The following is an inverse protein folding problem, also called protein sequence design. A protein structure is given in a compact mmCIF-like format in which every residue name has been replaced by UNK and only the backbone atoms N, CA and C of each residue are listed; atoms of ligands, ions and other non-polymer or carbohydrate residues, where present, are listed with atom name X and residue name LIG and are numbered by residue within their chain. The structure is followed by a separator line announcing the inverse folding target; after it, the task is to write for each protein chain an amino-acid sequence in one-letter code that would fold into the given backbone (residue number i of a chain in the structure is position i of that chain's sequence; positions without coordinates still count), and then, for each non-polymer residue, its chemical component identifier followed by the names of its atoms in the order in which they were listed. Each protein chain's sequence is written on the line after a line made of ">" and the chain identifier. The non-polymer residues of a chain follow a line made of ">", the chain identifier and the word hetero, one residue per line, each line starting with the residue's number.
data_IF_650615614833
#
_entry.id   IF_650615614833
#
_cell.length_a   1.000
_cell.length_b   1.000
_cell.length_c   1.000
_cell.angle_alpha   90.00
_cell.angle_beta   90.00
_cell.angle_gamma   90.00
#
_symmetry.space_group_name_H-M   'P 1'
#
loop_
_entity.id
_entity.type
_entity.pdbx_description
1 polymer ?
#
# COMPACT_ATOMS: atom_id res chain seq x y z
N UNK A 1 19.74 -6.16 -31.68
CA UNK A 1 20.70 -6.06 -30.30
C UNK A 1 20.28 -5.86 -29.55
N UNK A 2 20.64 -6.14 -28.25
CA UNK A 2 20.72 -5.27 -26.74
C UNK A 2 22.02 -4.93 -26.62
N UNK A 3 22.40 -3.48 -25.92
CA UNK A 3 23.80 -3.42 -25.90
C UNK A 3 23.33 -2.33 -25.05
N UNK A 4 25.03 -3.01 -23.93
CA UNK A 4 24.70 -2.30 -22.96
C UNK A 4 25.55 -0.53 -22.54
N UNK A 5 25.42 0.49 -21.81
CA UNK A 5 25.99 1.50 -22.00
C UNK A 5 27.53 2.05 -22.63
N UNK A 6 27.50 1.02 -21.56
CA UNK A 6 29.08 1.19 -21.58
C UNK A 6 30.29 0.40 -22.68
N UNK A 7 29.21 -0.03 -23.56
CA UNK A 7 29.68 -0.90 -24.62
C UNK A 7 28.86 0.24 -26.29
N UNK A 8 28.24 0.68 -25.84
CA UNK A 8 27.30 1.64 -26.77
C UNK A 8 28.45 2.35 -27.21
N UNK A 9 28.47 2.65 -29.20
CA UNK A 9 28.50 3.55 -29.48
C UNK A 9 28.03 4.94 -29.29
N UNK A 10 28.58 6.34 -29.95
CA UNK A 10 28.00 7.40 -30.00
C UNK A 10 26.20 7.59 -30.35
N UNK A 11 25.99 7.18 -31.27
CA UNK A 11 25.25 6.54 -32.13
C UNK A 11 24.19 5.87 -31.37
N UNK A 12 24.13 4.80 -31.08
CA UNK A 12 23.32 3.65 -30.12
C UNK A 12 23.30 4.29 -28.80
N UNK A 13 23.95 5.19 -28.09
CA UNK A 13 23.48 6.52 -26.99
C UNK A 13 22.21 7.48 -27.25
N UNK A 14 22.03 7.52 -28.55
CA UNK A 14 20.95 8.54 -28.97
C UNK A 14 19.80 7.66 -28.65
N UNK A 15 19.67 6.39 -28.84
CA UNK A 15 18.21 5.34 -28.67
C UNK A 15 17.57 5.43 -27.37
N UNK A 16 16.50 5.88 -27.76
CA UNK A 16 15.45 6.14 -26.04
C UNK A 16 14.75 4.91 -26.02
N UNK A 17 14.50 3.94 -26.56
CA UNK A 17 14.08 2.76 -26.37
C UNK A 17 15.48 1.53 -25.48
N UNK A 18 14.61 1.43 -24.24
CA UNK A 18 15.75 0.72 -23.33
C UNK A 18 15.39 -0.93 -22.91
N UNK A 19 16.07 -1.09 -22.49
CA UNK A 19 16.01 -2.93 -22.18
C UNK A 19 15.30 -2.59 -20.62
N UNK A 20 14.11 -3.05 -20.38
CA UNK A 20 13.96 -3.19 -18.98
C UNK A 20 14.68 -4.39 -18.30
N UNK A 21 14.88 -5.14 -18.41
CA UNK A 21 15.68 -6.75 -17.69
C UNK A 21 14.79 -7.32 -17.55
N UNK A 22 13.68 -7.60 -17.91
CA UNK A 22 12.70 -8.65 -17.84
C UNK A 22 12.09 -9.10 -18.99
N UNK A 23 12.50 -10.69 -19.20
CA UNK A 23 12.36 -11.36 -20.12
C UNK A 23 11.67 -12.88 -19.15
N UNK A 24 11.26 -13.03 -20.67
CA UNK A 24 10.44 -15.15 -20.88
C UNK A 24 11.24 -15.17 -22.00
N UNK A 25 11.62 -16.79 -21.11
CA UNK A 25 12.07 -17.46 -22.13
C UNK A 25 11.27 -18.91 -22.52
N UNK A 26 11.36 -19.74 -23.49
CA UNK A 26 11.27 -21.29 -23.61
C UNK A 26 12.78 -21.98 -23.62
N UNK A 27 12.35 -22.58 -22.15
CA UNK A 27 13.38 -23.47 -21.05
C UNK A 27 14.11 -24.29 -22.29
N UNK A 28 13.09 -25.06 -23.17
CA UNK A 28 14.45 -25.87 -24.46
C UNK A 28 15.44 -25.54 -24.86
N UNK A 29 15.67 -24.59 -24.72
CA UNK A 29 16.69 -24.38 -25.49
C UNK A 29 17.92 -22.87 -24.59
N UNK A 30 17.25 -22.56 -23.38
CA UNK A 30 18.10 -21.46 -22.37
C UNK A 30 19.17 -22.12 -21.90
N UNK A 31 19.34 -22.99 -21.71
CA UNK A 31 20.66 -23.70 -21.00
C UNK A 31 21.83 -24.18 -22.06
N UNK A 32 21.24 -24.40 -22.88
CA UNK A 32 22.45 -24.53 -24.00
C UNK A 32 23.18 -23.09 -24.53
N UNK A 33 21.73 -21.90 -24.63
CA UNK A 33 21.99 -20.41 -25.02
C UNK A 33 23.14 -20.00 -24.10
N UNK A 34 22.87 -19.97 -22.64
CA UNK A 34 23.79 -19.85 -21.62
C UNK A 34 24.96 -19.94 -21.62
N UNK A 35 25.15 -21.06 -22.06
CA UNK A 35 26.65 -21.55 -22.17
C UNK A 35 27.29 -21.44 -23.00
N UNK A 36 26.48 -20.41 -24.40
CA UNK A 36 27.65 -19.70 -25.18
C UNK A 36 27.52 -18.19 -24.75
N UNK A 37 27.63 -17.58 -23.77
CA UNK A 37 27.41 -16.18 -23.16
C UNK A 37 29.09 -15.98 -22.94
N UNK A 38 29.46 -14.81 -23.13
CA UNK A 38 31.01 -14.58 -22.40
C UNK A 38 31.26 -13.31 -22.40
N UNK A 39 32.21 -13.68 -21.76
CA UNK A 39 33.01 -12.25 -20.65
C UNK A 39 33.45 -11.24 -21.38
N UNK A 40 33.50 -11.53 -22.72
CA UNK A 40 34.70 -9.84 -23.80
C UNK A 40 33.78 -8.86 -24.07
N UNK A 41 33.75 -8.36 -22.91
CA UNK A 41 32.93 -6.76 -22.81
C UNK A 41 33.45 -5.85 -22.11
N UNK A 42 33.39 -4.56 -21.76
CA UNK A 42 34.36 -3.59 -21.08
C UNK A 42 34.17 -3.50 -19.57
N UNK A 43 33.09 -4.42 -19.13
CA UNK A 43 33.32 -5.01 -17.57
C UNK A 43 33.82 -6.07 -17.30
N UNK A 44 33.60 -7.21 -18.22
CA UNK A 44 34.28 -8.10 -17.97
C UNK A 44 33.65 -9.28 -17.42
N UNK A 45 32.00 -9.00 -18.03
CA UNK A 45 30.90 -9.78 -16.93
C UNK A 45 30.07 -10.58 -18.27
N UNK A 46 29.41 -11.54 -17.84
CA UNK A 46 28.51 -12.15 -18.77
C UNK A 46 27.14 -11.46 -18.36
N UNK A 47 26.84 -10.75 -19.85
CA UNK A 47 25.56 -10.17 -20.05
C UNK A 47 24.16 -11.08 -20.45
N UNK A 48 23.25 -11.47 -19.68
CA UNK A 48 22.38 -11.83 -19.86
C UNK A 48 21.66 -11.24 -21.79
N UNK A 49 22.06 -10.08 -21.96
CA UNK A 49 21.52 -9.44 -23.38
C UNK A 49 21.70 -10.71 -24.13
N UNK A 50 22.64 -10.67 -23.66
CA UNK A 50 23.57 -11.91 -25.18
C UNK A 50 22.83 -12.70 -25.49
N UNK A 51 21.95 -13.14 -25.01
CA UNK A 51 21.18 -14.25 -25.17
C UNK A 51 20.34 -13.83 -26.71
N UNK A 52 19.78 -12.59 -26.30
CA UNK A 52 18.91 -12.51 -27.80
C UNK A 52 19.91 -12.44 -29.05
N UNK A 53 21.30 -11.96 -29.05
CA UNK A 53 22.07 -12.36 -29.96
C UNK A 53 22.25 -13.60 -30.68
N UNK A 54 22.29 -14.67 -29.14
CA UNK A 54 22.79 -15.91 -29.65
C UNK A 54 21.28 -16.51 -29.93
N UNK A 55 20.12 -16.48 -29.43
CA UNK A 55 18.80 -17.18 -30.19
C UNK A 55 18.67 -16.45 -31.79
N UNK A 56 18.87 -14.86 -32.04
CA UNK A 56 19.10 -14.44 -33.57
C UNK A 56 19.68 -15.20 -34.60
N UNK A 57 20.60 -15.17 -34.07
CA UNK A 57 21.94 -16.66 -34.50
C UNK A 57 21.35 -18.40 -34.99
N UNK A 58 20.70 -18.27 -34.41
CA UNK A 58 20.80 -20.23 -33.85
C UNK A 58 18.63 -19.66 -34.81
N UNK A 59 18.79 -18.84 -35.24
CA UNK A 59 16.83 -18.57 -35.68
C UNK A 59 15.87 -18.53 -34.93
N UNK A 60 15.98 -18.73 -33.71
CA UNK A 60 15.01 -18.69 -32.72
C UNK A 60 14.23 -17.47 -32.75
N UNK A 61 12.88 -17.91 -32.40
CA UNK A 61 11.86 -16.20 -32.61
C UNK A 61 12.41 -15.66 -31.27
N UNK A 62 12.82 -14.62 -31.68
CA UNK A 62 12.85 -13.40 -30.67
C UNK A 62 11.47 -12.35 -31.05
N UNK A 63 10.77 -12.04 -29.78
CA UNK A 63 9.86 -10.92 -29.84
C UNK A 63 10.23 -9.79 -29.05
N UNK A 64 9.92 -8.52 -29.02
CA UNK A 64 9.94 -7.58 -28.39
C UNK A 64 8.51 -6.71 -27.64
N UNK A 65 8.02 -7.23 -26.21
CA UNK A 65 6.92 -5.97 -25.80
C UNK A 65 7.25 -4.85 -25.44
N UNK A 66 6.81 -3.89 -26.21
CA UNK A 66 6.70 -1.92 -25.51
C UNK A 66 5.77 -2.29 -24.56
N UNK A 67 6.55 -1.62 -23.53
CA UNK A 67 5.79 -0.79 -22.47
C UNK A 67 5.44 0.49 -22.77
N UNK A 68 3.55 0.97 -22.65
CA UNK A 68 3.88 2.38 -22.52
C UNK A 68 4.21 3.01 -21.65
N UNK A 69 3.96 3.08 -20.33
CA UNK A 69 4.54 3.32 -19.11
C UNK A 69 5.26 3.03 -18.79
N UNK A 70 6.99 3.76 -18.96
CA UNK A 70 8.61 2.83 -18.53
C UNK A 70 8.33 3.41 -16.74
N UNK A 71 7.28 3.93 -16.35
CA UNK A 71 7.42 3.74 -14.63
C UNK A 71 7.01 2.08 -14.32
N UNK A 72 6.16 1.23 -15.37
CA UNK A 72 6.02 0.15 -14.43
C UNK A 72 6.96 -1.18 -14.63
N UNK A 73 7.98 -0.66 -15.56
CA UNK A 73 9.22 -1.88 -15.25
C UNK A 73 10.55 -0.87 -14.83
N UNK A 74 10.57 0.52 -14.53
CA UNK A 74 11.60 1.03 -13.23
C UNK A 74 12.65 0.02 -12.54
N UNK A 75 13.50 -0.23 -12.67
CA UNK A 75 14.51 -1.00 -11.83
C UNK A 75 14.70 0.22 -10.39
N UNK A 76 15.14 -0.24 -9.68
CA UNK A 76 15.10 0.39 -8.28
C UNK A 76 16.91 -0.14 -8.08
N UNK A 77 18.15 1.10 -8.28
CA UNK A 77 19.32 0.26 -7.74
C UNK A 77 19.57 1.34 -6.36
N UNK A 78 19.18 1.81 -5.60
CA UNK A 78 19.46 3.05 -4.67
C UNK A 78 17.99 3.61 -3.84
N UNK A 79 18.39 4.01 -2.97
CA UNK A 79 17.42 4.13 -1.99
C UNK A 79 16.95 5.68 -2.32
N UNK A 80 17.32 6.68 -2.47
CA UNK A 80 16.88 7.50 -3.58
C UNK A 80 15.49 7.21 -4.50
N UNK A 81 15.90 6.04 -5.29
CA UNK A 81 14.81 5.48 -6.48
C UNK A 81 13.84 5.08 -5.92
N UNK A 82 13.97 4.17 -4.60
CA UNK A 82 13.20 3.69 -3.56
C UNK A 82 12.26 4.62 -3.30
N UNK A 83 12.32 5.28 -2.71
CA UNK A 83 11.30 6.67 -2.20
C UNK A 83 10.76 7.59 -3.45
N UNK A 84 11.35 7.24 -4.48
CA UNK A 84 11.07 8.04 -5.63
C UNK A 84 9.73 7.27 -6.04
N UNK A 85 10.32 6.34 -6.05
CA UNK A 85 8.80 4.95 -6.51
C UNK A 85 8.17 4.87 -5.95
N UNK A 86 8.28 4.87 -4.79
CA UNK A 86 7.10 4.59 -3.08
C UNK A 86 6.05 5.96 -3.63
N UNK A 87 6.73 7.30 -3.81
CA UNK A 87 6.07 8.21 -3.95
C UNK A 87 4.95 8.32 -5.36
N UNK A 88 5.78 7.77 -6.19
CA UNK A 88 4.58 7.46 -7.50
C UNK A 88 3.30 6.62 -7.66
N UNK A 89 3.61 5.51 -6.72
CA UNK A 89 3.03 4.19 -6.58
C UNK A 89 1.65 5.03 -5.57
N UNK A 90 2.03 5.93 -4.87
CA UNK A 90 1.61 6.44 -3.22
C UNK A 90 0.44 7.75 -4.45
N UNK A 91 0.93 8.24 -5.20
CA UNK A 91 0.00 9.08 -5.90
C UNK A 91 -0.77 8.41 -6.46
N UNK A 92 -0.21 7.34 -7.23
CA UNK A 92 -1.71 7.16 -8.25
C UNK A 92 -2.27 6.32 -7.68
N UNK A 93 -2.15 5.62 -6.28
CA UNK A 93 -3.64 5.08 -5.20
C UNK A 93 -4.29 6.46 -4.75
N UNK A 94 -3.67 7.28 -4.44
CA UNK A 94 -4.45 8.65 -4.11
C UNK A 94 -5.40 9.20 -5.11
N UNK A 95 -4.34 9.80 -6.42
CA UNK A 95 -5.44 9.57 -7.75
C UNK A 95 -6.86 9.10 -7.75
N UNK A 96 -6.84 7.44 -7.69
CA UNK A 96 -7.34 6.70 -8.54
C UNK A 96 -8.87 6.64 -6.98
N UNK A 97 -8.33 7.15 -5.54
CA UNK A 97 -8.99 7.19 -4.46
C UNK A 97 -9.76 8.67 -4.83
N UNK A 98 -9.28 9.70 -4.98
CA UNK A 98 -9.94 10.75 -5.71
C UNK A 98 -10.93 10.86 -6.53
N UNK A 99 -10.95 10.42 -7.70
CA UNK A 99 -11.62 10.19 -8.88
C UNK A 99 -12.99 9.17 -8.22
N UNK A 100 -13.14 8.17 -7.31
CA UNK A 100 -13.91 7.59 -6.95
C UNK A 100 -14.76 8.25 -5.83
N UNK A 101 -14.29 9.29 -5.72
CA UNK A 101 -15.27 10.14 -5.03
C UNK A 101 -14.89 10.16 -3.33
N UNK A 102 -13.62 9.98 -3.34
CA UNK A 102 -12.87 10.27 -1.59
C UNK A 102 -12.30 11.81 -1.75
N UNK A 103 -12.67 12.39 -0.61
CA UNK A 103 -11.44 13.63 -0.08
C UNK A 103 -10.04 13.24 0.53
N UNK A 104 -9.13 13.60 -0.16
CA UNK A 104 -7.97 13.74 0.47
C UNK A 104 -7.40 15.25 0.73
N UNK A 105 -7.46 15.65 2.03
CA UNK A 105 -7.62 16.85 2.43
C UNK A 105 -6.20 17.41 1.57
N UNK A 106 -4.75 16.60 2.14
CA UNK A 106 -3.35 16.64 1.13
C UNK A 106 -3.11 15.51 1.20
N UNK A 107 -3.36 14.86 -0.29
CA UNK A 107 -3.06 14.03 -0.50
C UNK A 107 -1.27 13.64 -0.49
N UNK A 108 -0.30 14.68 -0.85
CA UNK A 108 0.90 14.62 -0.53
C UNK A 108 1.34 13.99 0.96
N UNK A 109 0.33 14.22 2.20
CA UNK A 109 0.70 13.88 3.63
C UNK A 109 -0.05 12.61 4.00
N UNK A 110 -0.95 12.12 3.38
CA UNK A 110 -1.62 10.69 2.89
C UNK A 110 -1.38 9.73 2.21
N UNK A 111 -0.62 8.55 3.43
CA UNK A 111 -0.33 7.14 3.04
C UNK A 111 -0.93 6.06 2.80
N UNK A 112 -1.64 5.71 1.91
CA UNK A 112 -2.52 4.72 1.34
C UNK A 112 -1.88 3.47 0.32
N UNK A 113 -1.87 2.32 1.14
CA UNK A 113 -1.37 0.90 0.24
C UNK A 113 -2.35 0.81 -0.61
N UNK A 114 -2.11 0.26 -1.73
CA UNK A 114 -2.91 -0.33 -3.09
C UNK A 114 -4.00 -1.09 -2.38
N UNK A 115 -3.59 -1.78 -1.87
CA UNK A 115 -4.54 -3.32 -1.56
C UNK A 115 -6.38 -2.03 -0.54
N UNK A 116 -5.38 -1.00 -0.07
CA UNK A 116 -6.51 -0.69 0.78
C UNK A 116 -7.65 0.09 -0.42
N UNK A 117 -9.08 -0.36 0.28
CA UNK A 117 -10.38 -0.27 -0.36
C UNK A 117 -11.40 0.98 0.51
N UNK A 118 -11.37 2.22 -0.18
CA UNK A 118 -12.71 3.09 0.81
C UNK A 118 -13.84 4.14 -0.21
N UNK A 119 -14.70 3.94 0.30
CA UNK A 119 -15.72 4.33 -0.28
C UNK A 119 -16.32 5.88 -0.14
N UNK A 120 -17.10 6.40 -1.07
CA UNK A 120 -17.34 7.50 -1.68
C UNK A 120 -17.55 8.28 -0.34
N UNK A 121 -17.50 9.83 -0.37
CA UNK A 121 -17.89 10.78 0.21
C UNK A 121 -17.07 10.68 1.77
N UNK A 122 -16.01 9.70 2.23
CA UNK A 122 -15.25 9.77 2.96
C UNK A 122 -13.96 10.70 3.02
N UNK A 123 -13.53 11.45 4.14
CA UNK A 123 -12.51 12.67 3.91
C UNK A 123 -11.27 11.87 5.00
N UNK A 124 -10.40 12.11 4.45
CA UNK A 124 -9.50 11.35 5.01
C UNK A 124 -8.30 12.82 5.29
N UNK A 125 -7.75 13.13 6.41
CA UNK A 125 -6.90 14.78 6.86
C UNK A 125 -5.74 14.17 6.73
N UNK A 126 -5.24 14.77 6.56
CA UNK A 126 -3.28 14.95 6.19
C UNK A 126 -2.73 14.26 7.66
N UNK A 127 -1.47 13.52 7.16
CA UNK A 127 -0.98 12.40 7.89
C UNK A 127 -1.57 11.69 8.33
N UNK A 128 -2.60 11.19 7.82
CA UNK A 128 -3.65 9.69 7.88
C UNK A 128 -2.20 8.51 7.11
N UNK A 129 -2.50 7.41 8.19
CA UNK A 129 -1.52 6.07 7.34
C UNK A 129 -2.37 4.96 7.34
N UNK A 130 -2.87 4.71 6.29
CA UNK A 130 -3.59 3.28 6.16
C UNK A 130 -2.99 2.21 4.54
N UNK A 131 -3.18 1.16 5.80
CA UNK A 131 -1.82 -0.07 5.68
C UNK A 131 -2.86 -1.37 5.05
N UNK A 132 -2.52 -2.04 4.48
CA UNK A 132 -2.76 -3.71 4.45
C UNK A 132 -4.23 -4.00 3.59
N UNK A 133 -4.96 -4.97 4.19
CA UNK A 133 -5.95 -5.08 3.77
C UNK A 133 -7.18 -4.29 4.20
N UNK A 134 -6.80 -2.85 4.47
CA UNK A 134 -8.27 -1.89 5.32
C UNK A 134 -9.04 -2.02 4.17
N UNK A 135 -10.47 -1.87 4.49
CA UNK A 135 -11.57 -1.26 4.11
C UNK A 135 -12.32 -0.24 4.97
N UNK A 136 -12.33 1.18 4.11
CA UNK A 136 -13.32 1.88 4.64
C UNK A 136 -14.30 2.32 4.15
N UNK A 137 -16.00 2.16 4.79
CA UNK A 137 -17.32 2.13 4.22
C UNK A 137 -17.75 3.87 3.17
N UNK A 138 -18.65 4.51 3.34
CA UNK A 138 -18.76 5.51 2.71
C UNK A 138 -18.85 6.69 3.97
N UNK A 139 -19.15 7.77 3.48
CA UNK A 139 -19.28 8.82 4.30
C UNK A 139 -18.39 8.94 5.72
N UNK A 140 -17.48 8.20 5.66
CA UNK A 140 -16.23 8.52 6.94
C UNK A 140 -15.94 9.52 6.88
N UNK A 141 -15.04 10.18 8.64
CA UNK A 141 -14.15 11.28 8.13
C UNK A 141 -12.96 10.63 9.42
N UNK A 142 -11.84 10.54 8.51
CA UNK A 142 -10.61 9.81 9.24
C UNK A 142 -9.86 11.06 9.28
N UNK A 143 -9.58 11.36 10.73
CA UNK A 143 -8.63 12.62 11.29
C UNK A 143 -7.67 13.21 11.62
N UNK A 144 -6.64 13.62 11.09
CA UNK A 144 -5.07 13.60 10.61
C UNK A 144 -4.52 12.35 12.11
N UNK A 145 -3.49 12.09 11.41
CA UNK A 145 -2.79 11.47 12.11
C UNK A 145 -2.52 10.07 12.74
N UNK A 146 -4.18 9.96 12.01
CA UNK A 146 -4.59 8.34 12.13
C UNK A 146 -3.96 7.17 11.84
N UNK A 147 -3.34 5.90 12.48
CA UNK A 147 -3.23 4.90 11.60
C UNK A 147 -3.79 3.61 11.66
N UNK A 148 -4.25 3.07 10.37
CA UNK A 148 -5.11 2.35 10.39
C UNK A 148 -4.00 0.77 9.60
N UNK A 149 -4.60 -0.07 10.08
CA UNK A 149 -3.69 -1.79 9.51
C UNK A 149 -4.69 -2.68 9.49
N UNK A 150 -4.92 -3.51 8.49
CA UNK A 150 -5.79 -4.47 7.97
C UNK A 150 -7.48 -4.47 9.50
N UNK A 151 -7.82 -3.12 8.95
CA UNK A 151 -9.52 -2.98 9.75
C UNK A 151 -10.13 -3.14 8.53
N UNK A 152 -11.84 -3.53 8.78
CA UNK A 152 -12.50 -3.29 8.42
C UNK A 152 -13.66 -2.34 9.63
N UNK A 153 -13.78 -1.04 8.30
CA UNK A 153 -14.78 0.00 8.92
C UNK A 153 -15.96 0.12 8.18
N UNK A 154 -17.08 0.01 8.86
CA UNK A 154 -18.10 0.65 8.30
C UNK A 154 -18.35 1.79 7.72
N UNK A 155 -19.52 2.59 7.25
CA UNK A 155 -20.53 3.70 6.86
C UNK A 155 -20.39 4.69 7.97
N UNK A 156 -20.29 5.86 7.62
CA UNK A 156 -20.77 6.88 9.03
C UNK A 156 -20.02 6.80 10.15
N UNK A 157 -18.41 6.20 9.86
CA UNK A 157 -17.65 6.17 10.82
C UNK A 157 -16.52 7.45 11.17
N UNK A 158 -16.67 7.78 12.23
CA UNK A 158 -15.53 8.71 12.70
C UNK A 158 -14.43 8.73 13.29
N UNK A 159 -13.35 8.32 12.77
CA UNK A 159 -12.13 8.40 13.79
C UNK A 159 -11.27 9.54 13.74
N UNK A 160 -10.92 9.94 15.15
CA UNK A 160 -10.56 11.22 15.80
C UNK A 160 -9.46 10.84 15.45
N UNK A 161 -8.38 12.14 15.44
CA UNK A 161 -6.46 12.52 15.45
C UNK A 161 -5.91 11.37 16.61
N UNK A 162 -4.90 11.17 16.25
CA UNK A 162 -4.12 10.46 16.92
C UNK A 162 -4.45 8.75 17.40
N UNK A 163 -5.74 8.13 16.45
CA UNK A 163 -6.07 6.79 17.02
C UNK A 163 -5.20 5.95 16.35
N UNK A 164 -4.90 4.53 17.08
CA UNK A 164 -4.14 3.75 16.39
C UNK A 164 -5.65 1.99 15.95
N UNK A 165 -5.29 1.58 15.11
CA UNK A 165 -5.86 0.34 15.26
C UNK A 165 -5.84 -0.38 14.32
N UNK A 166 -5.42 -1.51 14.57
CA UNK A 166 -4.99 -3.13 14.07
C UNK A 166 -5.78 -4.19 13.41
N UNK A 167 -6.33 -4.95 13.13
CA UNK A 167 -6.98 -6.03 12.63
C UNK A 167 -8.15 -5.79 13.40
N UNK A 168 -8.85 -4.72 12.99
CA UNK A 168 -10.59 -4.46 14.39
C UNK A 168 -10.88 -3.93 13.21
N UNK A 169 -12.50 -4.05 13.68
CA UNK A 169 -14.03 -4.33 13.03
C UNK A 169 -14.67 -2.75 13.66
N UNK A 170 -14.62 -1.82 13.16
CA UNK A 170 -15.73 -0.69 13.48
C UNK A 170 -16.63 -0.58 12.85
N UNK A 171 -17.83 -0.85 13.33
CA UNK A 171 -19.52 -0.53 12.44
C UNK A 171 -19.81 0.44 12.62
N UNK A 172 -20.80 0.83 11.36
CA UNK A 172 -21.33 1.92 11.01
C UNK A 172 -22.08 3.09 12.07
N UNK A 173 -21.70 4.19 12.18
CA UNK A 173 -22.03 5.30 13.03
C UNK A 173 -20.63 5.74 14.21
N UNK A 174 -20.35 4.32 14.19
CA UNK A 174 -19.41 4.12 15.66
C UNK A 174 -18.49 5.83 15.26
N UNK A 175 -18.07 5.84 16.35
CA UNK A 175 -16.63 7.08 16.74
C UNK A 175 -15.69 6.33 17.96
N UNK A 176 -14.37 7.05 17.16
CA UNK A 176 -13.05 6.27 18.00
C UNK A 176 -12.27 7.53 18.33
N UNK A 177 -11.47 7.11 19.34
CA UNK A 177 -11.09 8.38 19.70
C UNK A 177 -11.05 9.73 20.34
N UNK A 178 -10.33 10.70 20.22
CA UNK A 178 -8.94 11.03 20.10
C UNK A 178 -7.91 9.96 20.99
N UNK A 179 -6.80 9.70 20.58
CA UNK A 179 -5.98 8.95 21.11
C UNK A 179 -6.23 8.03 21.35
N UNK A 180 -7.19 7.29 20.66
CA UNK A 180 -7.62 5.81 21.07
C UNK A 180 -6.68 4.77 20.41
N UNK A 181 -6.85 3.40 21.23
CA UNK A 181 -5.98 2.10 20.43
C UNK A 181 -6.68 1.10 20.53
N UNK A 182 -7.32 0.49 19.48
CA UNK A 182 -7.77 -0.71 19.09
C UNK A 182 -6.89 -1.77 18.79
N UNK A 183 -6.49 -2.61 19.38
CA UNK A 183 -5.29 -3.90 19.39
C UNK A 183 -6.89 -4.72 18.43
N UNK A 184 -5.71 -6.02 18.00
CA UNK A 184 -6.12 -6.97 17.51
C UNK A 184 -7.67 -7.55 17.94
N UNK A 185 -8.59 -8.63 17.17
CA UNK A 185 -9.96 -9.27 17.41
C UNK A 185 -10.58 -7.72 18.71
N UNK A 186 -10.63 -6.48 18.14
CA UNK A 186 -11.59 -5.89 18.70
C UNK A 186 -12.80 -5.41 17.62
N UNK A 187 -13.75 -5.35 17.98
CA UNK A 187 -15.09 -4.94 17.56
C UNK A 187 -15.84 -3.40 18.31
N UNK A 188 -16.07 -2.77 17.36
CA UNK A 188 -16.85 -1.62 17.84
C UNK A 188 -18.24 -1.31 17.09
N UNK A 189 -19.29 -2.01 17.64
CA UNK A 189 -20.07 -2.02 17.09
C UNK A 189 -21.12 -0.75 16.56
N UNK A 190 -22.16 -1.42 15.92
CA UNK A 190 -22.74 0.02 15.42
C UNK A 190 -23.62 1.48 16.29
N UNK A 191 -22.91 2.15 16.05
CA UNK A 191 -22.81 3.48 17.01
C UNK A 191 -22.25 3.96 18.32
N UNK A 192 -21.82 3.02 18.55
CA UNK A 192 -20.69 2.39 19.69
C UNK A 192 -19.83 4.23 19.70
N UNK A 193 -18.99 4.43 20.63
CA UNK A 193 -18.51 5.59 21.20
C UNK A 193 -17.12 5.19 22.02
N UNK A 194 -15.72 4.86 21.46
CA UNK A 194 -14.66 5.05 22.16
C UNK A 194 -13.89 6.61 22.26
N UNK A 195 -13.87 6.89 23.48
CA UNK A 195 -12.91 8.54 23.80
C UNK A 195 -11.59 8.31 23.44
N UNK A 196 -11.11 8.99 24.48
CA UNK A 196 -9.45 9.92 24.53
C UNK A 196 -8.86 8.62 25.83
N UNK A 197 -7.79 8.28 25.25
CA UNK A 197 -6.80 7.24 26.14
C UNK A 197 -7.58 6.17 26.14
N UNK A 198 -8.15 5.38 25.62
CA UNK A 198 -9.26 4.10 25.21
C UNK A 198 -8.55 3.18 24.96
N UNK A 199 -8.15 1.93 25.64
CA UNK A 199 -7.25 0.55 24.61
C UNK A 199 -8.43 -0.88 25.22
N UNK A 200 -8.46 -0.66 23.79
CA UNK A 200 -9.30 -2.23 23.47
C UNK A 200 -8.12 -3.26 22.95
N UNK A 201 -8.26 -4.64 23.79
CA UNK A 201 -8.05 -5.88 22.97
C UNK A 201 -8.82 -6.82 23.18
N UNK A 202 -8.83 -7.83 22.08
CA UNK A 202 -9.91 -9.14 21.87
C UNK A 202 -11.10 -8.37 22.72
N UNK A 203 -12.06 -7.27 22.29
CA UNK A 203 -13.34 -6.91 23.26
C UNK A 203 -14.18 -6.48 21.85
N UNK A 204 -15.28 -6.75 22.31
CA UNK A 204 -16.49 -6.43 22.10
C UNK A 204 -17.22 -5.03 22.58
N UNK A 205 -16.88 -3.77 21.99
CA UNK A 205 -18.39 -2.93 22.59
C UNK A 205 -19.23 -3.06 21.84
N UNK A 206 -20.78 -3.37 22.71
CA UNK A 206 -21.59 -3.31 21.79
C UNK A 206 -22.59 -2.18 21.13
N UNK A 207 -23.56 -2.41 20.69
CA UNK A 207 -24.19 -1.38 19.99
C UNK A 207 -24.80 -0.31 21.00
N UNK A 208 -24.08 0.96 20.54
CA UNK A 208 -24.63 2.07 21.43
C UNK A 208 -23.98 2.50 22.57
N UNK A 209 -22.94 1.96 22.87
CA UNK A 209 -22.24 1.77 24.18
C UNK A 209 -20.97 2.59 23.91
N UNK A 210 -20.37 2.92 25.21
CA UNK A 210 -19.49 4.10 25.50
C UNK A 210 -18.44 3.48 26.50
N UNK A 211 -17.38 3.86 25.80
CA UNK A 211 -15.77 3.73 26.86
C UNK A 211 -15.48 5.49 26.63
N UNK A 212 -15.11 6.36 27.64
CA UNK A 212 -15.49 7.30 27.35
C UNK A 212 -13.75 8.17 27.50
N UNK A 213 -12.98 7.22 28.37
CA UNK A 213 -12.18 7.50 28.41
C UNK A 213 -10.94 6.93 29.74
N UNK A 214 -9.54 6.61 29.63
CA UNK A 214 -8.83 6.54 30.63
C UNK A 214 -9.07 5.28 30.82
N UNK A 215 -9.54 4.02 30.22
CA UNK A 215 -9.54 3.02 30.12
C UNK A 215 -9.14 1.65 29.03
N UNK A 216 -9.12 0.72 29.95
CA UNK A 216 -8.56 -0.27 29.56
C UNK A 216 -9.40 -1.74 29.73
N UNK A 217 -9.81 -2.09 28.34
CA UNK A 217 -10.82 -3.19 28.13
C UNK A 217 -10.02 -4.12 27.31
N UNK A 218 -9.95 -5.50 28.26
CA UNK A 218 -8.94 -6.48 27.35
C UNK A 218 -10.06 -7.62 27.53
N UNK A 219 -10.31 -9.04 26.56
CA UNK A 219 -10.66 -9.75 26.47
C UNK A 219 -12.48 -9.95 27.54
N UNK A 220 -13.24 -9.28 26.85
CA UNK A 220 -14.38 -8.32 27.40
C UNK A 220 -15.13 -8.21 26.39
N UNK A 221 -16.60 -8.53 26.57
CA UNK A 221 -17.85 -8.69 25.21
C UNK A 221 -19.10 -7.59 26.37
N UNK A 222 -19.11 -6.43 25.98
CA UNK A 222 -19.88 -5.66 26.70
C UNK A 222 -20.85 -5.32 25.77
N UNK A 223 -22.00 -5.58 26.39
CA UNK A 223 -23.62 -5.28 25.63
C UNK A 223 -24.04 -3.93 25.67
N UNK A 224 -25.23 -3.77 25.30
CA UNK A 224 -25.88 -2.77 24.22
C UNK A 224 -25.86 -1.42 25.33
N UNK A 225 -25.73 -0.51 24.72
CA UNK A 225 -26.05 0.83 25.75
C UNK A 225 -25.65 1.51 26.54
N UNK A 226 -24.12 0.05 27.03
CA UNK A 226 -23.62 0.25 28.22
C UNK A 226 -22.40 1.56 28.33
N UNK A 227 -22.33 1.76 29.33
CA UNK A 227 -21.38 3.26 29.51
C UNK A 227 -20.46 2.97 30.39
N UNK A 228 -19.15 2.55 29.72
CA UNK A 228 -17.88 2.28 30.57
C UNK A 228 -17.78 3.55 31.28
N UNK A 229 -17.54 3.95 32.34
CA UNK A 229 -17.00 5.10 33.37
C UNK A 229 -16.08 4.05 34.26
N UNK A 230 -15.08 5.57 34.32
CA UNK A 230 -14.65 5.60 36.01
C UNK A 230 -15.51 6.05 36.90
N UNK A 231 -16.07 5.26 37.58
CA UNK A 231 -16.64 6.13 38.82
C UNK A 231 -15.71 6.71 40.13
N UNK A 232 -15.58 8.05 39.41
CA UNK A 232 -14.34 8.79 41.03
C UNK A 232 -14.91 8.89 41.91
N UNK A 233 -14.62 7.56 42.88
CA UNK A 233 -15.02 7.91 44.40
C UNK A 233 -14.47 9.19 45.06
#
# INVERSE_FOLDING_TARGET
>A
RIVEERDASPAERQIKEINSGIYAFDMTHLFDALGGIASQNAQGEYYLTDLIAIYRRRKLMVKSVLVDDPQEVRGINSRTELAEVSRLVRQKKNEELMASGVTLVDPAATYIDPGVEIGADTVIHPGVIIEGRTRIGAACEIHAHVTITDCEIGDNVTIKSFSLMTSSRIETGASVGPFAHLRPETVVCEGAKIGNFVELKKTTLGPHSKANHLSYLGNATIGTKVNVGKTSS
#
